data_IF_777999288597
#
_entry.id   IF_777999288597
#
_cell.length_a   1.000
_cell.length_b   1.000
_cell.length_c   1.000
_cell.angle_alpha   90.00
_cell.angle_beta   90.00
_cell.angle_gamma   90.00
#
_symmetry.space_group_name_H-M   'P 1'
#
loop_
_entity.id
_entity.type
_entity.pdbx_description
1 polymer ?
#
# COMPACT_ATOMS: atom_id res chain seq x y z
N UNK A 1 8.62 24.43 33.09
CA UNK A 1 9.62 24.16 32.20
C UNK A 1 10.01 23.85 31.14
N UNK A 2 11.04 24.22 30.21
CA UNK A 2 11.38 23.37 29.17
C UNK A 2 11.49 22.44 29.18
N UNK A 3 10.53 21.11 28.07
CA UNK A 3 10.47 19.88 27.78
C UNK A 3 12.14 19.66 27.64
N UNK A 4 12.84 18.39 27.88
CA UNK A 4 13.89 18.07 27.65
C UNK A 4 13.91 17.77 25.82
N UNK A 5 14.48 18.17 25.24
CA UNK A 5 15.04 17.90 23.88
C UNK A 5 15.87 16.54 23.85
N UNK A 6 15.59 15.49 22.76
CA UNK A 6 15.88 14.69 22.67
C UNK A 6 17.57 15.31 21.88
N UNK A 7 18.58 14.84 22.63
CA UNK A 7 20.03 14.61 21.59
C UNK A 7 19.90 14.50 20.71
N UNK A 8 20.90 15.27 19.72
CA UNK A 8 20.74 15.89 18.22
C UNK A 8 21.66 14.44 17.96
N UNK A 9 22.70 13.78 18.16
CA UNK A 9 22.92 12.75 17.60
C UNK A 9 22.64 11.30 18.23
N UNK A 10 21.37 11.34 18.57
CA UNK A 10 20.25 9.88 18.75
C UNK A 10 19.26 10.53 17.72
N UNK A 11 19.10 11.81 16.79
CA UNK A 11 18.08 11.78 15.97
C UNK A 11 18.35 10.95 14.47
N UNK A 12 17.46 10.70 14.12
CA UNK A 12 17.35 10.16 12.81
C UNK A 12 18.19 10.79 11.74
N UNK A 13 18.32 10.71 9.97
CA UNK A 13 19.10 11.52 9.24
C UNK A 13 17.81 11.98 8.50
N UNK A 14 16.98 10.75 8.87
CA UNK A 14 15.85 11.53 7.86
C UNK A 14 14.40 11.06 8.70
N UNK A 15 13.49 12.12 9.47
CA UNK A 15 12.94 11.56 10.60
C UNK A 15 11.12 11.41 10.21
N UNK A 16 10.99 11.13 9.00
CA UNK A 16 9.78 10.85 8.42
C UNK A 16 9.37 9.28 8.47
N UNK A 17 8.86 9.15 9.07
CA UNK A 17 8.21 7.83 9.30
C UNK A 17 6.50 7.40 8.99
N UNK A 18 6.19 8.25 8.27
CA UNK A 18 4.46 8.49 7.94
C UNK A 18 4.48 6.77 7.08
N UNK A 19 2.86 6.10 7.67
CA UNK A 19 2.62 5.14 7.04
C UNK A 19 1.45 5.50 5.76
N UNK A 20 1.76 6.99 5.16
CA UNK A 20 0.96 7.14 4.15
C UNK A 20 0.39 8.58 4.25
N UNK A 21 0.83 9.21 3.36
CA UNK A 21 2.04 9.20 2.30
C UNK A 21 2.94 8.89 3.49
N UNK A 22 4.15 8.32 2.59
CA UNK A 22 5.21 8.16 2.67
C UNK A 22 6.67 9.19 2.44
N UNK A 23 7.63 8.82 3.28
CA UNK A 23 8.94 9.67 2.88
C UNK A 23 9.19 9.43 1.30
N UNK A 24 9.44 10.35 0.76
CA UNK A 24 10.24 10.17 -1.07
C UNK A 24 12.02 10.63 -0.64
N UNK A 25 12.60 10.10 -1.39
CA UNK A 25 14.05 10.14 -1.41
C UNK A 25 14.33 11.50 -2.02
N UNK A 26 15.41 12.14 -1.74
CA UNK A 26 15.59 13.68 -1.62
C UNK A 26 15.96 13.56 -3.25
N UNK A 27 16.63 12.71 -3.85
CA UNK A 27 17.38 12.59 -5.68
C UNK A 27 16.07 12.63 -6.06
N UNK A 28 15.27 11.66 -5.64
CA UNK A 28 14.00 11.69 -6.54
C UNK A 28 12.91 12.93 -6.65
N UNK A 29 12.99 13.95 -5.55
CA UNK A 29 12.34 15.08 -5.44
C UNK A 29 13.15 15.78 -6.56
N UNK A 30 14.44 16.01 -5.87
CA UNK A 30 15.34 16.91 -7.46
C UNK A 30 14.71 16.82 -8.70
N UNK A 31 15.13 15.35 -8.60
CA UNK A 31 15.10 15.23 -10.39
C UNK A 31 13.25 15.70 -10.51
N UNK A 32 12.46 16.45 -10.44
CA UNK A 32 11.34 17.07 -10.89
C UNK A 32 11.76 18.35 -11.28
N UNK A 33 12.75 18.73 -11.30
CA UNK A 33 13.98 19.97 -11.42
C UNK A 33 14.74 20.43 -12.70
N UNK A 34 15.04 19.28 -13.02
CA UNK A 34 16.08 18.66 -13.48
C UNK A 34 16.40 18.97 -14.99
N UNK A 35 16.91 19.48 -15.69
CA UNK A 35 17.03 19.77 -17.21
C UNK A 35 16.50 18.95 -18.25
N UNK A 36 15.30 19.10 -19.28
CA UNK A 36 14.55 17.74 -19.84
C UNK A 36 13.09 17.35 -19.07
N UNK A 37 12.63 17.45 -17.74
CA UNK A 37 11.98 17.48 -16.88
C UNK A 37 10.59 17.60 -17.68
N UNK A 38 9.63 16.81 -17.70
CA UNK A 38 8.49 16.52 -18.20
C UNK A 38 7.01 17.60 -18.07
N UNK A 39 7.54 17.79 -16.75
CA UNK A 39 6.62 18.84 -15.57
C UNK A 39 6.37 20.40 -16.44
N UNK A 40 4.80 20.15 -16.87
CA UNK A 40 4.11 21.10 -17.34
C UNK A 40 3.68 20.56 -19.26
N UNK A 41 4.25 19.32 -19.45
CA UNK A 41 4.26 18.99 -20.93
C UNK A 41 3.17 18.23 -21.09
N UNK A 42 2.51 18.05 -22.38
CA UNK A 42 1.25 17.23 -22.64
C UNK A 42 1.72 15.66 -22.57
N UNK A 43 0.56 14.83 -21.66
CA UNK A 43 0.35 13.43 -21.56
C UNK A 43 0.28 12.94 -22.37
N UNK A 44 0.08 13.10 -23.83
CA UNK A 44 -0.28 12.76 -24.97
C UNK A 44 1.02 12.68 -26.02
N UNK A 45 2.08 13.19 -25.84
CA UNK A 45 3.52 13.90 -26.41
C UNK A 45 4.04 12.02 -25.78
N UNK A 46 5.40 12.39 -26.78
CA UNK A 46 6.09 11.04 -26.15
C UNK A 46 7.04 11.39 -25.21
N UNK A 47 7.77 12.43 -24.70
CA UNK A 47 8.34 12.74 -23.52
C UNK A 47 7.66 11.93 -21.78
N UNK A 48 6.45 12.27 -22.06
CA UNK A 48 5.36 11.37 -20.93
C UNK A 48 4.71 10.30 -21.23
N UNK A 49 4.80 10.18 -22.44
CA UNK A 49 4.55 8.54 -22.51
C UNK A 49 5.72 7.29 -22.49
N UNK A 50 7.06 7.63 -22.76
CA UNK A 50 8.00 6.82 -22.28
C UNK A 50 8.05 7.37 -20.50
N UNK A 51 7.72 7.66 -19.99
CA UNK A 51 7.19 7.37 -18.55
C UNK A 51 6.81 6.96 -18.15
N UNK A 52 5.41 6.51 -18.98
CA UNK A 52 4.56 5.65 -18.76
C UNK A 52 4.56 4.37 -18.64
N UNK A 53 5.44 4.08 -20.32
CA UNK A 53 5.48 2.60 -20.86
C UNK A 53 7.03 2.16 -19.44
N UNK A 54 8.48 3.40 -19.42
CA UNK A 54 9.11 2.69 -18.11
C UNK A 54 8.41 2.15 -16.84
N UNK A 55 7.76 3.30 -16.03
CA UNK A 55 6.67 2.41 -15.38
C UNK A 55 6.33 1.28 -15.41
N UNK A 56 5.56 0.82 -16.76
CA UNK A 56 4.96 -0.44 -17.03
C UNK A 56 6.20 -1.32 -17.25
N UNK A 57 6.90 -1.04 -17.77
CA UNK A 57 7.85 -2.58 -18.03
C UNK A 57 8.66 -2.41 -16.77
N UNK A 58 8.87 -1.33 -16.04
CA UNK A 58 9.70 -1.46 -14.85
C UNK A 58 8.98 -2.47 -13.68
N UNK A 59 7.49 -2.32 -13.52
CA UNK A 59 6.73 -2.87 -12.90
C UNK A 59 6.68 -4.77 -13.08
N UNK A 60 6.98 -4.45 -14.67
CA UNK A 60 6.43 -5.91 -15.10
C UNK A 60 8.00 -6.79 -14.83
N UNK A 61 8.86 -6.23 -14.79
CA UNK A 61 10.70 -6.75 -14.20
C UNK A 61 10.27 -6.71 -12.59
N UNK A 62 10.08 -6.49 -11.82
CA UNK A 62 10.39 -6.22 -10.40
C UNK A 62 9.25 -6.60 -10.06
N UNK A 63 8.09 -7.58 -10.36
CA UNK A 63 6.97 -8.71 -9.89
C UNK A 63 7.33 -9.60 -10.70
N UNK A 64 8.62 -9.90 -11.67
CA UNK A 64 8.54 -11.09 -13.16
C UNK A 64 7.07 -11.40 -13.12
N UNK A 65 6.32 -10.40 -14.11
CA UNK A 65 5.27 -11.02 -14.38
C UNK A 65 5.11 -11.94 -15.23
N UNK A 66 4.09 -12.68 -15.35
CA UNK A 66 3.47 -13.42 -16.29
C UNK A 66 3.49 -13.06 -17.73
N UNK A 67 3.69 -13.56 -19.15
CA UNK A 67 3.67 -12.33 -20.24
C UNK A 67 2.90 -12.22 -20.97
N UNK A 68 1.39 -12.45 -20.06
CA UNK A 68 0.31 -12.36 -20.62
C UNK A 68 -0.71 -11.23 -19.45
N UNK A 69 0.11 -10.90 -18.25
CA UNK A 69 -0.04 -10.12 -17.22
C UNK A 69 0.03 -8.56 -17.79
N UNK A 70 -0.75 -7.45 -17.53
CA UNK A 70 -0.37 -6.34 -17.66
C UNK A 70 -0.74 -4.90 -16.92
N UNK A 71 0.09 -3.99 -16.87
CA UNK A 71 -0.08 -3.33 -16.26
C UNK A 71 -0.72 -2.09 -16.41
N UNK A 72 -1.94 -1.45 -15.53
CA UNK A 72 -2.81 -0.55 -16.18
C UNK A 72 -2.70 0.14 -14.70
N UNK A 73 -2.57 1.35 -15.42
CA UNK A 73 -2.64 3.16 -14.38
C UNK A 73 -3.66 4.01 -14.45
N UNK A 74 -4.37 5.10 -13.95
CA UNK A 74 -5.16 6.09 -13.70
C UNK A 74 -4.97 7.07 -13.05
N UNK A 75 -5.74 7.88 -12.94
CA UNK A 75 -5.72 9.40 -11.89
C UNK A 75 -6.57 8.75 -10.85
N UNK A 76 -6.29 9.41 -9.84
CA UNK A 76 -7.37 9.05 -8.43
C UNK A 76 -6.08 8.26 -7.05
N UNK A 77 -6.66 7.18 -6.80
CA UNK A 77 -5.85 6.39 -5.68
C UNK A 77 -6.15 5.42 -5.67
N UNK A 78 -6.42 4.31 -4.68
CA UNK A 78 -6.41 2.50 -4.78
C UNK A 78 -7.99 2.80 -4.11
N UNK A 79 -8.46 4.02 -3.13
CA UNK A 79 -9.81 3.98 -3.19
C UNK A 79 -10.83 4.24 -4.33
N UNK A 80 -10.49 5.25 -5.38
CA UNK A 80 -11.03 4.79 -6.71
C UNK A 80 -10.85 3.34 -7.30
N UNK A 81 -10.01 3.04 -7.37
CA UNK A 81 -9.65 1.44 -7.90
C UNK A 81 -11.16 0.18 -6.81
N UNK A 82 -11.52 0.52 -6.08
CA UNK A 82 -12.30 0.15 -4.87
C UNK A 82 -13.41 0.25 -5.68
N UNK A 83 -13.98 1.76 -6.25
CA UNK A 83 -15.07 2.01 -7.00
C UNK A 83 -15.24 1.34 -8.67
N UNK A 84 -14.24 1.25 -8.82
CA UNK A 84 -13.92 0.83 -10.18
C UNK A 84 -13.44 -1.19 -10.23
N UNK A 85 -13.22 -1.55 -9.11
CA UNK A 85 -13.15 -3.43 -9.10
C UNK A 85 -14.50 -3.20 -8.86
N UNK A 86 -15.42 -3.14 -8.39
CA UNK A 86 -16.98 -2.78 -7.76
C UNK A 86 -17.65 -2.82 -9.19
N UNK A 87 -17.58 -1.72 -9.90
CA UNK A 87 -18.19 -1.94 -11.48
C UNK A 87 -18.08 -2.24 -12.72
N UNK A 88 -16.41 -2.83 -12.78
CA UNK A 88 -15.90 -3.21 -13.32
C UNK A 88 -15.36 -4.68 -13.72
N UNK A 89 -15.62 -5.39 -12.34
CA UNK A 89 -14.69 -6.56 -12.23
C UNK A 89 -15.43 -7.92 -11.60
N UNK A 90 -16.51 -7.55 -10.04
CA UNK A 90 -17.85 -7.97 -9.43
C UNK A 90 -18.87 -7.90 -10.49
N UNK A 91 -19.08 -9.45 -11.15
CA UNK A 91 -20.17 -9.39 -11.97
C UNK A 91 -22.10 -9.45 -11.05
N UNK A 92 -21.47 -10.20 -10.18
CA UNK A 92 -22.89 -10.70 -9.46
C UNK A 92 -22.41 -10.37 -7.35
N UNK A 93 -21.64 -11.00 -7.12
CA UNK A 93 -21.25 -11.18 -5.20
C UNK A 93 -19.81 -11.28 -5.31
N UNK A 94 -19.29 -10.46 -3.76
CA UNK A 94 -17.69 -10.82 -3.50
C UNK A 94 -18.10 -11.81 -2.41
N UNK A 95 -17.14 -12.28 -1.98
CA UNK A 95 -16.28 -12.97 -0.71
C UNK A 95 -15.21 -11.99 -0.38
N UNK A 96 -15.17 -10.89 1.34
CA UNK A 96 -14.15 -10.41 1.58
C UNK A 96 -13.57 -10.42 2.77
N UNK A 97 -12.26 -10.52 2.61
CA UNK A 97 -11.62 -10.48 4.24
C UNK A 97 -11.58 -9.03 4.66
N UNK A 98 -11.81 -9.17 5.92
CA UNK A 98 -12.27 -7.47 6.74
C UNK A 98 -11.35 -8.06 7.81
N UNK A 99 -10.04 -7.61 8.23
CA UNK A 99 -9.25 -7.32 9.38
C UNK A 99 -8.82 -6.22 10.05
N UNK A 100 -9.28 -4.75 9.40
CA UNK A 100 -9.17 -3.61 9.84
C UNK A 100 -9.89 -2.64 8.62
N UNK A 101 -10.00 -1.03 8.53
CA UNK A 101 -9.92 -0.26 8.42
C UNK A 101 -10.27 0.03 6.33
N UNK A 102 -9.28 -0.35 5.67
CA UNK A 102 -9.25 -0.37 4.22
C UNK A 102 -10.14 -1.42 3.94
N UNK A 103 -9.55 -2.63 4.42
CA UNK A 103 -10.87 -3.91 3.95
C UNK A 103 -12.18 -3.49 4.19
N UNK A 104 -12.43 -3.34 5.60
CA UNK A 104 -13.59 -2.79 5.66
C UNK A 104 -14.16 -1.80 4.88
N UNK A 105 -13.91 -1.42 4.39
CA UNK A 105 -13.84 0.12 3.37
C UNK A 105 -14.26 -0.34 1.89
N UNK A 106 -13.60 -1.18 1.51
CA UNK A 106 -14.16 -2.00 0.34
C UNK A 106 -14.67 -2.78 -0.09
N UNK A 107 -15.12 -3.76 1.31
CA UNK A 107 -16.44 -4.22 1.67
C UNK A 107 -17.82 -3.20 1.78
N UNK A 108 -17.71 -2.73 2.12
CA UNK A 108 -18.95 -1.44 2.26
C UNK A 108 -18.77 -0.84 1.05
N UNK A 109 -17.83 -0.63 0.35
CA UNK A 109 -17.98 -0.40 -1.59
C UNK A 109 -19.27 -1.30 -2.13
N UNK A 110 -18.86 -2.56 -2.04
CA UNK A 110 -19.29 -3.53 -2.79
C UNK A 110 -20.89 -3.76 -2.50
N UNK A 111 -20.89 -3.39 -0.59
CA UNK A 111 -22.48 -3.76 -0.26
C UNK A 111 -22.80 -2.66 -0.60
N UNK A 112 -22.62 -1.29 -0.88
CA UNK A 112 -23.17 -0.23 -1.42
C UNK A 112 -23.50 -0.18 -3.22
N UNK A 113 -23.34 -1.44 -4.17
CA UNK A 113 -23.08 -0.73 -4.89
C UNK A 113 -24.52 -1.97 -5.59
N UNK A 114 -25.56 -0.93 -6.32
CA UNK A 114 -27.17 -1.36 -6.41
C UNK A 114 -27.87 -2.71 -6.87
N UNK A 115 -26.28 -3.10 -8.16
CA UNK A 115 -26.35 -3.99 -9.11
C UNK A 115 -25.55 -5.17 -8.78
N UNK A 116 -25.09 -5.15 -7.20
CA UNK A 116 -24.55 -6.47 -6.77
C UNK A 116 -25.06 -7.00 -5.93
N UNK A 117 -25.18 -8.36 -5.11
CA UNK A 117 -25.74 -9.35 -3.60
C UNK A 117 -24.49 -8.67 -2.91
N UNK A 118 -25.58 -8.64 -1.80
CA UNK A 118 -24.31 -8.72 -0.40
C UNK A 118 -23.10 -9.15 -0.31
N UNK A 119 -22.01 -8.48 -0.11
CA UNK A 119 -20.70 -9.53 0.09
C UNK A 119 -21.06 -10.62 0.74
N UNK A 120 -20.15 -11.31 0.61
CA UNK A 120 -19.75 -12.26 2.06
C UNK A 120 -18.93 -11.77 2.68
N UNK A 121 -18.95 -11.61 4.00
CA UNK A 121 -17.85 -11.28 5.00
C UNK A 121 -17.05 -11.60 6.04
N UNK A 122 -15.97 -12.05 5.27
CA UNK A 122 -15.31 -13.31 6.90
C UNK A 122 -14.31 -11.96 7.20
N UNK A 123 -14.82 -11.77 8.72
CA UNK A 123 -14.45 -10.88 9.75
C UNK A 123 -13.70 -11.37 10.66
N UNK A 124 -12.18 -10.49 10.75
CA UNK A 124 -11.79 -10.64 12.48
C UNK A 124 -11.45 -9.24 13.24
N UNK A 125 -10.81 -9.21 14.38
CA UNK A 125 -10.91 -8.63 15.49
C UNK A 125 -9.31 -7.75 15.09
N UNK A 126 -9.22 -6.55 14.98
CA UNK A 126 -8.44 -5.88 14.67
C UNK A 126 -6.80 -6.40 15.19
N UNK A 127 -5.88 -6.92 14.29
CA UNK A 127 -4.62 -7.56 14.98
C UNK A 127 -4.33 -9.10 14.53
N UNK A 128 -5.84 -9.42 14.01
CA UNK A 128 -5.99 -11.05 13.59
C UNK A 128 -6.32 -10.49 12.30
N UNK A 129 -6.34 -12.10 11.57
CA UNK A 129 -6.66 -12.31 10.07
C UNK A 129 -7.65 -13.24 9.82
N UNK A 130 -8.47 -12.51 8.80
CA UNK A 130 -9.44 -13.36 8.19
C UNK A 130 -9.50 -13.15 6.69
N UNK A 131 -9.44 -14.23 6.36
CA UNK A 131 -9.30 -14.28 4.76
C UNK A 131 -10.56 -15.42 4.16
N UNK A 132 -11.15 -14.51 3.09
CA UNK A 132 -12.41 -15.46 2.57
C UNK A 132 -12.21 -16.80 1.62
N UNK A 133 -12.66 -17.83 2.15
CA UNK A 133 -13.39 -19.30 1.88
C UNK A 133 -14.23 -19.46 0.84
N UNK A 134 -14.28 -20.41 0.17
CA UNK A 134 -15.38 -20.57 -0.88
C UNK A 134 -16.56 -20.78 -0.43
N UNK A 135 -17.41 -19.48 -0.91
CA UNK A 135 -18.95 -19.62 -1.25
C UNK A 135 -19.45 -19.77 -2.42
N UNK A 136 -20.86 -20.38 -2.44
CA UNK A 136 -21.40 -20.62 -3.70
C UNK A 136 -22.13 -19.46 -4.09
N UNK A 137 -22.01 -19.00 -5.52
CA UNK A 137 -22.65 -17.50 -5.99
C UNK A 137 -21.42 -16.80 -5.96
N UNK A 138 -20.35 -16.53 -5.52
CA UNK A 138 -19.69 -15.70 -5.22
C UNK A 138 -18.48 -16.07 -6.53
N UNK A 139 -18.36 -15.11 -7.60
CA UNK A 139 -17.53 -14.83 -8.66
C UNK A 139 -16.10 -13.94 -8.62
N UNK A 140 -15.82 -13.36 -7.12
CA UNK A 140 -14.62 -12.72 -6.72
C UNK A 140 -14.30 -12.65 -5.49
N UNK A 141 -13.28 -12.73 -4.99
CA UNK A 141 -12.57 -12.90 -3.92
C UNK A 141 -11.63 -11.53 -3.80
N UNK A 142 -11.82 -10.93 -2.12
CA UNK A 142 -11.17 -9.41 -2.11
C UNK A 142 -10.63 -9.34 -0.79
N UNK A 143 -9.31 -9.26 -0.69
CA UNK A 143 -8.33 -8.97 0.54
C UNK A 143 -7.43 -7.83 0.29
N UNK A 144 -6.80 -7.53 1.59
CA UNK A 144 -5.60 -6.66 1.74
C UNK A 144 -4.08 -7.63 1.70
N UNK A 145 -3.11 -7.23 1.00
CA UNK A 145 -2.08 -7.98 1.20
C UNK A 145 -1.06 -7.92 2.59
N UNK A 146 -1.38 -6.44 3.13
CA UNK A 146 -0.75 -5.90 4.06
C UNK A 146 -2.54 -4.60 4.67
N UNK A 147 -2.88 -4.48 5.66
CA UNK A 147 -3.93 -3.78 6.29
C UNK A 147 -3.17 -2.32 6.95
N UNK A 148 -2.81 -1.55 6.21
CA UNK A 148 -2.02 -0.49 6.97
C UNK A 148 -3.03 -0.11 8.35
N UNK A 149 -4.24 -0.15 8.53
CA UNK A 149 -4.38 0.28 10.38
C UNK A 149 -4.49 -0.71 11.10
N UNK A 150 -4.01 -1.60 11.14
CA UNK A 150 -3.49 -2.69 11.89
C UNK A 150 -2.62 -3.63 12.01
N UNK A 151 -1.78 -3.06 10.59
CA UNK A 151 -0.29 -3.71 10.43
C UNK A 151 -0.18 -5.23 10.51
N UNK A 152 -1.60 -5.59 9.93
CA UNK A 152 -1.45 -7.22 9.62
C UNK A 152 -1.55 -7.41 8.13
N UNK A 153 -0.12 -9.00 7.68
CA UNK A 153 0.15 -9.04 6.45
C UNK A 153 -0.81 -10.32 6.48
N UNK A 154 -1.22 -10.48 4.90
CA UNK A 154 -2.06 -11.20 4.60
C UNK A 154 -1.20 -12.17 3.54
N UNK A 155 -1.19 -13.59 3.68
CA UNK A 155 -0.96 -14.16 2.74
C UNK A 155 -1.66 -14.34 1.25
N UNK A 156 -0.95 -14.07 -0.15
CA UNK A 156 -1.83 -13.67 -1.18
C UNK A 156 -1.18 -14.88 -1.81
N UNK A 157 -2.84 -15.65 -1.80
CA UNK A 157 -2.64 -16.71 -2.71
C UNK A 157 -4.45 -16.94 -3.11
N UNK A 158 -4.78 -17.79 -4.42
CA UNK A 158 -6.00 -18.54 -4.92
C UNK A 158 -6.66 -18.96 -3.85
N UNK A 159 -7.81 -18.57 -2.85
CA UNK A 159 -8.32 -19.68 -2.13
C UNK A 159 -8.99 -20.88 -2.71
N UNK A 160 -8.49 -21.85 -1.53
CA UNK A 160 -9.04 -23.43 -2.47
C UNK A 160 -10.47 -23.28 -2.71
N UNK A 161 -10.99 -24.25 -3.29
CA UNK A 161 -12.04 -24.98 -3.98
C UNK A 161 -13.13 -23.35 -4.43
N UNK A 162 -12.48 -22.53 -5.05
CA UNK A 162 -13.39 -21.54 -5.62
C UNK A 162 -13.51 -21.71 -6.76
N UNK A 163 -14.63 -21.05 -7.74
CA UNK A 163 -14.70 -21.90 -9.23
C UNK A 163 -13.39 -20.79 -10.16
N UNK A 164 -12.62 -21.71 -10.83
CA UNK A 164 -11.98 -21.26 -12.06
C UNK A 164 -11.99 -20.18 -12.55
N UNK A 165 -13.39 -19.15 -13.01
CA UNK A 165 -13.63 -18.29 -13.05
C UNK A 165 -13.87 -17.09 -12.10
N UNK A 166 -13.55 -17.29 -11.15
CA UNK A 166 -13.21 -16.84 -9.98
C UNK A 166 -12.29 -15.77 -10.11
N UNK A 167 -12.67 -13.92 -10.11
CA UNK A 167 -11.27 -13.41 -9.58
C UNK A 167 -10.88 -13.33 -8.03
N UNK A 168 -9.51 -12.89 -8.25
CA UNK A 168 -9.04 -12.96 -6.63
C UNK A 168 -8.41 -11.57 -6.87
N UNK A 169 -8.91 -10.48 -5.48
CA UNK A 169 -8.39 -8.79 -6.20
C UNK A 169 -7.27 -8.57 -4.69
N UNK A 170 -6.43 -8.54 -4.76
CA UNK A 170 -5.74 -8.08 -3.73
C UNK A 170 -5.32 -6.23 -3.80
N UNK A 171 -6.04 -5.83 -2.84
CA UNK A 171 -5.46 -4.58 -2.20
C UNK A 171 -3.78 -4.60 -1.79
N UNK A 172 -2.91 -4.06 -2.58
CA UNK A 172 -1.44 -3.89 -2.08
C UNK A 172 -1.12 -2.83 -1.68
N UNK A 173 -1.97 -1.70 -1.99
CA UNK A 173 -1.58 0.00 -1.43
C UNK A 173 -0.42 0.15 -0.14
N UNK A 174 -0.19 -0.39 0.86
CA UNK A 174 1.04 -0.65 1.24
C UNK A 174 1.75 -1.93 1.39
N UNK A 175 1.80 -2.89 0.66
CA UNK A 175 2.64 -3.94 0.55
C UNK A 175 3.30 -3.68 -1.09
N UNK A 176 2.78 -2.99 -1.88
CA UNK A 176 3.27 -3.03 -3.10
C UNK A 176 4.92 -2.46 -3.09
N UNK A 177 5.63 -3.04 -4.29
CA UNK A 177 7.20 -2.27 -3.56
C UNK A 177 8.45 -3.11 -2.30
N UNK A 178 7.57 -3.78 -1.50
CA UNK A 178 7.99 -3.69 0.05
C UNK A 178 7.94 -5.45 0.38
N UNK A 179 6.60 -6.37 -0.03
CA UNK A 179 6.37 -7.64 0.44
C UNK A 179 6.38 -8.89 -0.65
N UNK A 180 6.95 -8.96 -1.10
CA UNK A 180 7.21 -10.30 -2.08
C UNK A 180 5.36 -11.18 -2.09
N UNK A 181 4.74 -11.25 -3.63
CA UNK A 181 3.86 -11.69 -3.90
C UNK A 181 4.05 -12.88 -4.85
N UNK A 182 3.17 -14.03 -5.61
CA UNK A 182 3.11 -14.75 -6.70
C UNK A 182 2.47 -13.90 -7.66
N UNK A 183 2.70 -13.43 -8.55
CA UNK A 183 1.51 -12.51 -9.43
C UNK A 183 0.18 -13.93 -10.04
N UNK A 184 1.08 -14.71 -10.29
CA UNK A 184 0.12 -16.43 -10.82
C UNK A 184 -1.42 -16.46 -10.55
N UNK A 185 -0.80 -16.01 -9.14
CA UNK A 185 -2.43 -16.98 -8.21
C UNK A 185 -3.38 -15.47 -7.99
N UNK A 186 -3.23 -14.28 -8.39
CA UNK A 186 -3.72 -13.18 -8.29
C UNK A 186 -4.15 -12.49 -10.14
N UNK A 187 -5.39 -11.83 -10.10
CA UNK A 187 -6.00 -11.48 -11.02
C UNK A 187 -5.98 -10.17 -10.99
N UNK A 188 -6.47 -9.27 -9.77
CA UNK A 188 -6.02 -7.75 -9.81
C UNK A 188 -4.80 -7.26 -8.43
N UNK A 189 -4.11 -7.08 -8.59
CA UNK A 189 -2.78 -6.63 -7.53
C UNK A 189 -3.18 -5.22 -7.43
N UNK A 190 -3.36 -4.49 -6.86
CA UNK A 190 -3.86 -3.10 -7.18
C UNK A 190 -3.11 -1.86 -5.80
N UNK A 191 -3.09 -1.22 -6.41
CA UNK A 191 -2.01 -0.01 -5.37
C UNK A 191 -1.63 1.37 -5.45
N UNK A 192 -1.72 2.06 -5.02
CA UNK A 192 -1.18 3.46 -5.06
C UNK A 192 0.19 3.80 -4.64
N UNK A 193 0.71 5.02 -5.51
CA UNK A 193 2.24 5.09 -5.12
C UNK A 193 2.87 6.04 -3.77
N UNK A 194 1.96 6.42 -3.16
CA UNK A 194 2.43 7.25 -2.30
C UNK A 194 2.92 6.49 -0.86
N UNK A 195 2.69 5.24 -1.01
CA UNK A 195 3.26 4.44 0.08
C UNK A 195 4.56 3.47 -0.21
N UNK A 196 4.91 2.22 0.47
CA UNK A 196 6.07 1.54 -0.28
C UNK A 196 7.36 2.26 -1.10
N UNK A 197 6.34 2.50 -2.58
CA UNK A 197 6.63 2.50 -3.73
C UNK A 197 7.74 3.88 -3.70
N UNK A 198 7.41 4.77 -2.43
CA UNK A 198 8.02 6.62 -2.13
C UNK A 198 7.66 7.33 -2.88
N UNK A 199 6.54 7.67 -3.75
CA UNK A 199 6.25 8.17 -4.78
C UNK A 199 4.72 9.28 -3.67
N UNK A 200 4.14 10.05 -4.74
CA UNK A 200 3.58 10.60 -4.36
C UNK A 200 1.72 9.96 -4.71
N UNK A 201 0.49 10.59 -4.08
CA UNK A 201 -0.43 10.65 -4.24
C UNK A 201 -0.95 10.89 -5.49
N UNK A 202 -2.33 10.49 -5.88
CA UNK A 202 -3.31 11.25 -7.09
C UNK A 202 -2.90 9.82 -8.39
N UNK A 203 -2.67 9.20 -8.07
CA UNK A 203 -2.88 7.48 -9.09
C UNK A 203 -3.10 6.31 -8.39
N UNK A 204 -3.81 5.45 -9.15
CA UNK A 204 -3.78 4.11 -8.66
C UNK A 204 -3.34 3.21 -10.06
N UNK A 205 -2.49 1.95 -9.27
CA UNK A 205 -1.79 1.04 -10.66
C UNK A 205 -2.48 -0.28 -10.24
N UNK A 206 -2.47 -0.99 -11.70
CA UNK A 206 -3.35 -2.07 -10.95
C UNK A 206 -2.39 -3.47 -12.10
N UNK A 207 -1.69 -4.23 -11.65
CA UNK A 207 -1.50 -5.73 -12.39
C UNK A 207 -2.79 -6.85 -12.43
N UNK A 208 -2.41 -6.97 -13.60
CA UNK A 208 -4.07 -7.77 -13.90
C UNK A 208 -4.04 -9.08 -14.85
N UNK A 209 -4.43 -9.85 -14.61
CA UNK A 209 -4.78 -10.63 -15.19
C UNK A 209 -5.37 -11.03 -16.70
N UNK A 210 -5.06 -12.01 -17.67
CA UNK A 210 -5.95 -11.74 -18.81
C UNK A 210 -7.26 -12.11 -18.28
N UNK A 211 -7.62 -12.87 -17.21
CA UNK A 211 -9.21 -13.10 -16.78
C UNK A 211 -9.76 -12.11 -16.37
N UNK A 212 -8.87 -11.07 -15.56
CA UNK A 212 -9.23 -9.62 -15.14
C UNK A 212 -9.93 -8.93 -16.38
N UNK A 213 -8.79 -8.83 -17.35
CA UNK A 213 -8.96 -8.19 -18.30
C UNK A 213 -10.24 -8.23 -18.77
N UNK A 214 -10.62 -9.28 -19.38
CA UNK A 214 -11.68 -10.23 -20.13
C UNK A 214 -13.21 -10.12 -19.44
N UNK A 215 -13.26 -9.99 -18.24
CA UNK A 215 -14.14 -9.71 -17.36
C UNK A 215 -14.30 -8.21 -17.20
N UNK A 216 -13.44 -7.39 -17.18
CA UNK A 216 -13.84 -5.93 -17.35
C UNK A 216 -14.21 -5.49 -18.68
N UNK A 217 -14.08 -6.19 -19.93
CA UNK A 217 -14.35 -5.75 -21.15
C UNK A 217 -16.04 -6.66 -21.29
N UNK A 218 -16.18 -7.59 -20.68
CA UNK A 218 -17.57 -8.38 -20.93
C UNK A 218 -18.60 -7.90 -20.14
N UNK A 219 -18.43 -7.07 -18.86
CA UNK A 219 -18.97 -5.98 -18.07
C UNK A 219 -19.21 -4.71 -18.76
N UNK A 220 -18.13 -4.38 -19.10
CA UNK A 220 -18.42 -3.21 -20.16
C UNK A 220 -19.56 -3.11 -20.59
N UNK A 221 -19.55 -4.74 -21.61
CA UNK A 221 -20.11 -4.38 -23.03
C UNK A 221 -21.52 -5.07 -22.49
N UNK A 222 -21.85 -5.25 -21.18
CA UNK A 222 -23.28 -5.30 -20.86
C UNK A 222 -23.71 -4.49 -20.21
N UNK A 223 -25.38 -4.49 -19.81
CA UNK A 223 -26.31 -3.58 -19.72
C UNK A 223 -25.92 -2.56 -18.12
N UNK A 224 -24.75 -2.92 -17.92
CA UNK A 224 -24.51 -2.36 -16.66
C UNK A 224 -23.81 -0.80 -17.35
N UNK A 225 -24.34 -0.14 -16.20
CA UNK A 225 -24.14 1.35 -16.61
C UNK A 225 -22.72 1.39 -15.89
N UNK A 226 -21.23 1.68 -16.42
CA UNK A 226 -19.75 1.89 -16.14
C UNK A 226 -19.71 3.57 -16.17
N UNK A 227 -19.31 4.47 -15.30
CA UNK A 227 -19.03 5.79 -15.75
C UNK A 227 -17.30 5.64 -16.27
N UNK A 228 -17.29 6.22 -17.14
CA UNK A 228 -15.55 6.28 -17.96
C UNK A 228 -14.53 6.31 -16.81
N UNK A 229 -14.62 6.87 -15.51
CA UNK A 229 -13.18 7.40 -14.87
C UNK A 229 -13.32 5.42 -13.61
N UNK A 230 -14.39 4.83 -13.88
CA UNK A 230 -14.11 3.96 -13.18
C UNK A 230 -14.13 2.60 -14.23
N UNK A 231 -14.57 2.64 -15.99
CA UNK A 231 -14.35 1.75 -16.64
C UNK A 231 -13.01 1.21 -16.74
N UNK A 232 -12.62 0.22 -16.59
CA UNK A 232 -11.05 -0.44 -16.34
C UNK A 232 -10.81 -1.34 -17.64
N UNK A 233 -11.54 -1.48 -18.60
CA UNK A 233 -11.19 -1.70 -19.81
C UNK A 233 -10.94 -0.61 -21.12
N UNK A 234 -11.90 1.07 -20.46
CA UNK A 234 -10.95 1.56 -20.73
C UNK A 234 -9.48 2.46 -20.13
N UNK A 235 -9.34 2.48 -19.43
CA UNK A 235 -8.01 2.66 -18.30
C UNK A 235 -6.89 1.07 -18.92
N UNK A 236 -7.13 0.28 -19.39
CA UNK A 236 -6.31 -0.91 -19.84
C UNK A 236 -6.42 -0.10 -21.23
N UNK A 237 -6.92 0.23 -22.29
CA UNK A 237 -6.85 0.65 -23.51
C UNK A 237 -5.75 1.78 -23.60
N UNK A 238 -6.18 2.95 -22.74
CA UNK A 238 -5.30 3.86 -22.44
C UNK A 238 -3.90 3.27 -22.28
N UNK A 239 -3.80 2.56 -20.98
CA UNK A 239 -2.17 2.27 -20.74
C UNK A 239 -1.71 1.14 -21.60
N UNK A 240 -2.38 0.41 -22.42
CA UNK A 240 -1.55 -0.04 -23.76
C UNK A 240 -0.96 1.04 -24.73
N UNK A 241 -1.67 1.89 -24.54
CA UNK A 241 -1.28 3.55 -26.12
C UNK A 241 -0.09 4.26 -24.80
N UNK A 242 0.61 3.52 -23.51
CA UNK A 242 1.35 4.58 -22.57
C UNK A 242 0.62 5.75 -21.73
N UNK A 243 -0.54 6.30 -22.07
CA UNK A 243 -1.19 7.17 -21.44
C UNK A 243 -2.33 6.58 -20.57
N UNK A 244 -2.92 7.78 -19.67
CA UNK A 244 -4.49 7.97 -18.85
C UNK A 244 -5.46 8.57 -19.65
N UNK A 245 -6.28 8.07 -19.08
CA UNK A 245 -7.55 9.06 -19.72
C UNK A 245 -8.15 10.37 -19.60
N UNK A 246 -7.48 11.00 -18.61
CA UNK A 246 -7.33 12.49 -18.40
C UNK A 246 -5.61 12.49 -17.95
N UNK A 247 -5.41 13.93 -17.92
CA UNK A 247 -3.90 14.15 -17.45
C UNK A 247 -3.62 13.85 -16.27
N UNK A 248 -2.40 13.18 -15.98
CA UNK A 248 -1.67 12.47 -14.71
C UNK A 248 -1.46 13.17 -13.76
N UNK A 249 -1.21 12.99 -12.91
CA UNK A 249 -0.33 13.37 -11.85
C UNK A 249 1.17 13.41 -12.43
N UNK A 250 1.94 14.32 -13.11
CA UNK A 250 3.11 14.59 -13.58
C UNK A 250 4.36 13.86 -13.15
N UNK A 251 4.05 14.64 -11.67
CA UNK A 251 5.68 14.66 -10.86
C UNK A 251 5.32 13.19 -9.95
N UNK A 252 3.92 12.71 -9.58
CA UNK A 252 3.96 11.72 -9.38
C UNK A 252 4.62 10.81 -10.11
N UNK A 253 4.47 10.15 -11.16
CA UNK A 253 4.54 9.18 -12.45
C UNK A 253 6.07 9.40 -12.57
N UNK A 254 6.97 10.86 -12.51
CA UNK A 254 8.02 10.88 -12.84
C UNK A 254 9.00 10.44 -11.58
N UNK A 255 8.34 10.61 -10.42
CA UNK A 255 9.07 9.72 -8.73
C UNK A 255 8.60 8.61 -8.51
N UNK A 256 7.72 8.34 -9.22
CA UNK A 256 6.94 6.54 -9.53
C UNK A 256 8.12 5.73 -10.25
N UNK A 257 8.39 6.25 -11.68
CA UNK A 257 9.65 5.99 -11.87
C UNK A 257 11.02 5.44 -11.61
N UNK A 258 11.41 6.76 -10.93
CA UNK A 258 12.42 6.89 -10.58
C UNK A 258 12.83 5.96 -9.37
N UNK A 259 12.02 5.84 -9.04
CA UNK A 259 11.73 4.41 -7.34
C UNK A 259 11.83 2.95 -7.87
N UNK A 260 10.53 3.36 -9.30
CA UNK A 260 10.92 1.47 -9.51
C UNK A 260 12.06 1.41 -10.21
N UNK A 261 12.88 2.22 -11.05
CA UNK A 261 14.23 1.71 -11.46
C UNK A 261 15.39 2.14 -10.64
N UNK A 262 15.00 2.65 -8.81
CA UNK A 262 16.52 1.77 -8.03
C UNK A 262 15.61 1.14 -6.97
N UNK A 263 14.18 0.11 -7.08
CA UNK A 263 14.31 -0.36 -6.68
C UNK A 263 14.90 -2.15 -7.40
N UNK A 264 14.88 -1.84 -8.66
CA UNK A 264 15.48 -2.62 -9.71
C UNK A 264 16.96 -3.01 -9.83
N UNK A 265 17.32 -1.62 -9.82
CA UNK A 265 18.97 -1.67 -9.43
C UNK A 265 19.53 -1.81 -8.22
N UNK A 266 18.80 -2.08 -7.08
CA UNK A 266 19.01 -2.64 -5.58
C UNK A 266 19.23 -4.19 -5.63
N UNK A 267 18.37 -4.40 -6.37
CA UNK A 267 17.89 -6.24 -6.65
C UNK A 267 16.49 -6.66 -6.47
N UNK A 268 15.84 -5.67 -6.85
CA UNK A 268 14.11 -5.87 -7.36
C UNK A 268 13.68 -5.83 -5.80
N UNK A 269 12.46 -6.79 -6.03
CA UNK A 269 11.52 -7.09 -4.90
C UNK A 269 12.09 -8.01 -4.10
N UNK A 270 13.04 -9.25 -4.36
CA UNK A 270 13.96 -9.72 -3.23
C UNK A 270 14.49 -9.15 -2.13
N UNK A 271 15.24 -7.68 -2.64
CA UNK A 271 15.87 -6.41 -2.25
C UNK A 271 15.00 -6.26 -1.04
N UNK A 272 13.81 -5.55 -1.56
CA UNK A 272 12.82 -4.84 -0.97
C UNK A 272 11.99 -5.74 0.30
N UNK A 273 12.04 -6.72 -0.03
CA UNK A 273 11.48 -7.55 1.16
C UNK A 273 12.06 -7.60 2.25
N UNK A 274 13.44 -8.44 1.60
CA UNK A 274 14.89 -8.65 2.87
C UNK A 274 14.72 -7.02 3.76
N UNK A 275 14.74 -5.62 2.86
CA UNK A 275 15.02 -4.47 3.43
C UNK A 275 14.14 -4.57 4.86
N UNK A 276 12.78 -4.32 4.22
CA UNK A 276 11.73 -4.00 4.75
C UNK A 276 11.90 -5.01 6.15
N UNK A 277 11.72 -6.43 5.86
CA UNK A 277 12.03 -7.54 7.06
C UNK A 277 12.88 -7.14 8.04
N UNK A 278 14.19 -6.93 7.62
CA UNK A 278 15.33 -6.33 8.62
C UNK A 278 15.04 -5.49 9.50
N UNK A 279 14.15 -4.15 8.50
CA UNK A 279 13.99 -2.55 9.33
C UNK A 279 12.74 -2.83 10.24
N UNK A 280 11.36 -3.43 9.86
CA UNK A 280 10.97 -4.01 11.03
C UNK A 280 10.57 -4.78 11.81
N UNK A 281 12.21 -5.66 11.56
CA UNK A 281 12.43 -6.61 12.87
C UNK A 281 12.91 -6.46 13.67
N UNK A 282 13.85 -5.09 13.52
CA UNK A 282 14.63 -3.96 14.21
C UNK A 282 13.43 -3.61 15.44
N UNK A 283 12.15 -2.73 14.91
CA UNK A 283 11.11 -2.89 15.98
C UNK A 283 10.64 -3.14 16.20
N UNK A 284 10.06 -4.80 15.94
CA UNK A 284 9.68 -5.56 16.55
C UNK A 284 10.22 -6.33 17.52
N UNK A 285 11.83 -6.48 17.72
CA UNK A 285 12.62 -6.76 18.72
C UNK A 285 12.57 -5.73 20.16
N UNK A 286 12.84 -4.53 19.40
CA UNK A 286 12.91 -3.27 20.09
C UNK A 286 11.60 -3.28 21.24
N UNK A 287 10.38 -3.57 20.63
CA UNK A 287 9.20 -3.70 20.93
C UNK A 287 8.98 -4.56 22.39
N UNK A 288 9.85 -5.97 21.75
CA UNK A 288 9.57 -6.82 22.94
C UNK A 288 10.51 -6.73 24.03
N UNK A 289 11.24 -6.13 23.43
CA UNK A 289 12.42 -6.13 24.85
C UNK A 289 12.44 -4.99 25.96
N UNK A 290 11.20 -3.87 25.50
CA UNK A 290 10.62 -2.56 26.14
C UNK A 290 10.10 -2.52 26.66
N UNK A 291 9.72 -3.01 28.37
CA UNK A 291 8.55 -3.17 29.21
C UNK A 291 7.18 -2.18 29.11
N UNK A 292 7.77 -1.03 28.38
CA UNK A 292 6.68 0.20 28.14
C UNK A 292 5.85 -0.69 26.66
N UNK A 293 6.22 -1.23 25.86
CA UNK A 293 5.72 -1.49 24.46
C UNK A 293 5.30 -2.78 24.68
N UNK A 294 4.07 -3.36 23.52
CA UNK A 294 4.17 -4.71 23.22
C UNK A 294 3.94 -4.51 21.60
N UNK A 295 4.59 -5.45 20.36
CA UNK A 295 3.41 -5.29 19.32
C UNK A 295 2.11 -6.29 19.26
N UNK A 296 1.57 -4.91 18.56
CA UNK A 296 -0.14 -5.30 18.61
C UNK A 296 -0.78 -6.58 17.83
N UNK A 297 0.08 -6.43 17.03
CA UNK A 297 -0.15 -8.10 15.92
C UNK A 297 0.08 -9.38 17.28
N UNK A 298 -0.27 -9.89 18.06
CA UNK A 298 -0.09 -10.87 18.65
C UNK A 298 1.10 -12.21 17.80
N UNK A 299 0.54 -12.34 17.14
CA UNK A 299 0.84 -13.46 15.83
C UNK A 299 2.20 -13.12 14.88
N UNK A 300 3.43 -13.45 15.38
CA UNK A 300 4.66 -13.13 14.76
C UNK A 300 4.68 -13.03 13.16
N UNK A 301 3.83 -14.52 12.46
CA UNK A 301 3.60 -14.35 11.06
C UNK A 301 2.65 -13.65 10.25
N UNK A 302 1.93 -12.77 11.56
CA UNK A 302 0.62 -12.19 10.77
C UNK A 302 1.71 -10.51 10.41
N UNK A 303 2.44 -10.43 11.47
CA UNK A 303 2.91 -8.96 11.45
C UNK A 303 3.86 -8.55 10.05
N UNK A 304 3.31 -7.34 9.88
CA UNK A 304 3.16 -6.84 8.54
C UNK A 304 4.99 -6.13 8.76
N UNK A 305 6.07 -6.29 7.24
CA UNK A 305 7.10 -5.71 7.58
C UNK A 305 7.29 -4.18 6.82
N UNK A 306 6.11 -3.98 6.64
CA UNK A 306 6.13 -2.67 5.83
C UNK A 306 5.47 -1.76 7.07
N UNK A 307 4.12 -1.95 7.70
CA UNK A 307 3.47 -1.43 8.91
C UNK A 307 3.88 -1.82 10.23
N UNK A 308 4.68 -1.29 11.12
CA UNK A 308 4.70 -1.92 12.53
C UNK A 308 3.81 -0.92 13.35
N UNK A 309 2.62 -1.62 14.11
CA UNK A 309 2.02 -1.25 14.93
C UNK A 309 2.60 -1.81 16.83
N UNK A 310 2.49 -0.63 17.24
CA UNK A 310 3.23 -1.66 18.86
C UNK A 310 2.14 -0.21 19.82
N UNK A 311 1.69 -1.53 20.77
CA UNK A 311 0.62 -0.33 21.53
C UNK A 311 1.80 -0.14 22.95
N UNK A 312 1.64 0.79 23.40
CA UNK A 312 2.08 1.67 24.51
C UNK A 312 1.27 1.02 26.16
N UNK A 313 2.41 0.18 26.75
CA UNK A 313 1.69 0.83 28.27
C UNK A 313 0.43 1.63 29.03
N UNK A 314 -0.35 1.33 29.60
CA UNK A 314 -1.24 2.95 29.65
C UNK A 314 -0.91 3.65 30.93
N UNK A 315 0.63 3.58 31.24
CA UNK A 315 1.19 4.45 32.18
C UNK A 315 1.76 5.16 31.28
N UNK A 316 1.76 5.24 30.16
CA UNK A 316 2.71 6.08 29.40
C UNK A 316 1.05 6.68 28.47
N UNK A 317 1.11 7.62 28.23
CA UNK A 317 0.33 8.52 27.10
C UNK A 317 0.92 8.69 25.24
N UNK A 318 0.42 8.04 24.70
CA UNK A 318 0.84 7.41 23.40
C UNK A 318 0.48 8.54 22.65
N UNK A 319 -0.13 9.58 22.74
CA UNK A 319 -0.29 11.01 22.06
C UNK A 319 0.58 11.68 22.59
N UNK A 320 0.46 11.82 24.05
CA UNK A 320 1.54 12.95 24.56
C UNK A 320 3.14 12.36 23.93
N UNK A 321 3.48 10.83 24.02
CA UNK A 321 4.38 10.30 23.10
C UNK A 321 4.99 11.15 21.78
N UNK A 322 3.98 10.95 20.46
CA UNK A 322 3.70 11.16 19.74
C UNK A 322 3.92 13.20 19.60
N UNK A 323 2.98 13.63 20.14
CA UNK A 323 3.90 14.78 20.06
C UNK A 323 5.05 15.36 20.37
N UNK A 324 6.01 14.89 21.72
CA UNK A 324 7.33 15.16 22.06
C UNK A 324 8.13 14.65 20.99
N UNK A 325 7.67 13.39 20.19
CA UNK A 325 8.65 13.16 19.19
C UNK A 325 8.54 14.02 17.87
N UNK A 326 7.42 14.73 18.01
CA UNK A 326 7.47 15.76 16.55
C UNK A 326 7.72 16.74 17.08
N UNK A 327 8.00 17.62 18.20
CA UNK A 327 8.51 18.59 18.58
C UNK A 327 10.36 18.51 18.50
N UNK A 328 10.47 17.38 18.55
CA UNK A 328 11.74 17.12 17.92
C UNK A 328 12.48 16.50 16.85
N UNK A 329 11.38 16.46 15.76
CA UNK A 329 11.31 16.48 14.67
C UNK A 329 10.80 14.85 13.91
N UNK A 330 11.02 14.43 14.68
CA UNK A 330 10.27 13.00 14.35
C UNK A 330 9.03 13.15 14.06
N UNK A 331 8.32 12.60 12.33
CA UNK A 331 7.27 12.67 12.24
C UNK A 331 6.45 11.80 12.04
N UNK A 332 5.05 11.66 12.20
CA UNK A 332 4.14 10.79 11.62
C UNK A 332 4.03 9.59 12.03
N UNK A 333 4.35 9.39 13.54
CA UNK A 333 4.56 8.12 14.04
C UNK A 333 3.16 7.85 14.89
N UNK A 334 2.24 8.90 14.21
CA UNK A 334 0.94 8.25 15.23
C UNK A 334 0.09 7.40 14.94
N UNK A 335 -0.96 6.74 15.59
CA UNK A 335 -1.87 5.90 15.74
C UNK A 335 -2.31 6.09 14.30
N UNK A 336 -3.08 4.94 13.81
CA UNK A 336 -4.64 5.05 13.14
C UNK A 336 -5.37 5.74 14.02
N UNK A 337 -6.10 6.57 13.70
CA UNK A 337 -7.09 7.70 14.65
C UNK A 337 -8.25 6.81 14.72
N UNK A 338 -8.97 6.28 13.68
CA UNK A 338 -9.84 5.35 14.17
C UNK A 338 -10.09 3.77 15.27
N UNK A 339 -8.79 3.65 15.11
CA UNK A 339 -8.71 2.52 16.00
C UNK A 339 -8.90 2.94 17.55
N UNK A 340 -8.75 3.97 18.22
CA UNK A 340 -9.09 4.59 19.09
C UNK A 340 -7.97 3.74 20.42
N UNK A 341 -6.92 3.23 19.43
CA UNK A 341 -5.46 2.56 20.77
C UNK A 341 -4.69 3.70 21.36
N UNK A 342 -3.64 3.25 22.26
CA UNK A 342 -2.74 3.78 22.94
C UNK A 342 -1.59 3.17 22.29
N UNK A 343 -0.95 3.63 20.91
CA UNK A 343 -0.63 3.33 19.95
C UNK A 343 0.50 3.95 19.48
N UNK A 344 1.67 3.48 19.10
CA UNK A 344 2.37 4.23 17.78
C UNK A 344 2.36 3.32 16.63
N UNK A 345 2.70 4.11 15.20
CA UNK A 345 2.27 3.45 14.03
C UNK A 345 3.59 3.49 13.19
N UNK A 346 4.30 3.07 12.48
CA UNK A 346 5.82 3.29 11.96
C UNK A 346 5.56 2.83 10.80
N UNK A 347 6.52 3.69 9.86
CA UNK A 347 6.65 2.75 8.38
C UNK A 347 7.78 2.40 8.45
N UNK A 348 7.59 0.97 7.80
CA UNK A 348 9.43 0.51 7.46
C UNK A 348 9.73 0.17 6.06
N UNK A 349 9.00 1.08 5.28
CA UNK A 349 9.12 1.11 3.75
C UNK A 349 10.48 0.96 3.32
N UNK A 350 10.82 0.51 1.73
CA UNK A 350 11.74 0.26 1.39
C UNK A 350 13.39 1.41 1.52
N UNK A 351 12.52 2.36 1.04
CA UNK A 351 13.13 4.09 1.27
C UNK A 351 13.44 4.04 3.00
N UNK A 352 12.71 3.92 3.39
CA UNK A 352 13.58 4.31 4.84
C UNK A 352 15.13 3.28 5.13
N UNK A 353 16.13 4.52 5.94
CA UNK A 353 16.78 3.44 6.22
C UNK A 353 17.01 2.64 7.53
N UNK A 354 17.73 1.90 7.49
CA UNK A 354 17.69 0.89 8.98
C UNK A 354 18.30 1.88 9.76
N UNK A 355 19.59 2.66 9.53
CA UNK A 355 19.72 3.28 10.86
C UNK A 355 19.20 4.13 11.09
N UNK A 356 18.00 4.70 10.31
CA UNK A 356 16.84 5.89 10.64
C UNK A 356 16.29 5.31 11.58
N UNK A 357 15.76 3.59 11.61
CA UNK A 357 15.03 2.70 12.74
C UNK A 357 15.84 2.81 14.23
N UNK A 358 16.71 2.49 14.16
CA UNK A 358 17.99 2.75 14.96
C UNK A 358 17.49 3.74 15.61
N UNK A 359 18.16 4.74 15.11
CA UNK A 359 17.86 6.01 15.65
C UNK A 359 16.78 6.59 16.60
N UNK A 360 15.43 6.21 15.98
CA UNK A 360 14.24 6.19 16.20
C UNK A 360 14.08 5.33 17.51
N UNK A 361 14.00 4.54 17.41
CA UNK A 361 14.26 3.58 18.67
C UNK A 361 15.23 3.62 19.66
N UNK A 362 16.21 4.99 19.69
CA UNK A 362 16.99 5.01 20.71
C UNK A 362 16.41 6.45 20.91
N UNK A 363 15.82 7.16 20.12
CA UNK A 363 14.61 8.41 20.84
C UNK A 363 13.55 7.82 21.26
N UNK A 364 13.21 7.06 20.99
CA UNK A 364 11.81 6.15 21.74
C UNK A 364 12.13 6.20 23.38
N UNK A 365 13.02 5.68 23.29
CA UNK A 365 13.31 4.70 24.82
C UNK A 365 13.86 6.44 25.57
N UNK A 366 14.68 7.46 24.67
CA UNK A 366 14.62 8.55 25.43
C UNK A 366 13.69 9.35 25.82
N UNK A 367 12.67 9.15 25.23
CA UNK A 367 11.31 9.88 25.46
C UNK A 367 10.56 9.63 26.04
N UNK A 368 10.43 8.03 26.63
CA UNK A 368 9.71 7.09 27.94
C UNK A 368 10.44 7.01 29.07
N UNK A 369 11.71 6.93 28.66
CA UNK A 369 13.01 7.82 30.17
C UNK A 369 12.70 9.08 30.75
N UNK A 370 12.59 9.75 29.97
CA UNK A 370 12.38 11.34 30.13
C UNK A 370 10.51 11.73 30.10
N UNK A 371 9.61 10.85 30.64
CA UNK A 371 8.52 11.01 30.49
C UNK A 371 7.71 12.21 31.36
N UNK A 372 8.45 12.41 32.74
CA UNK A 372 7.99 13.35 33.33
C UNK A 372 7.79 14.50 32.90
#
# INVERSE_FOLDING_TARGET
MAQPRIPRDLLPSDPRFGCGPSRIRREVVASLSEPGSVMGTSHRQPPVRHVVAAIREELTELYNLPTDYEVALGNGGATLFWDMATVSLVEKRAATGVYGEFTRKFSSALQRAPFLADPAVFQAEPGELALPEAVSDVDTYAWAHNETSTGVVAPVRRPNDIDDNSLVLVDATSAAGGVAADMSTIDAYYFSPQKNLSSDGGLWLAILSPAAIERSNRVTSSARWVPQMLDLSLAVTNSRADQTLNTPALATLVMLEAQCRWLLDQGGMAWAASRTASTSGTLYRWAEDNPLTTPFVADPALRSPVVVTIDIDESVDAARLCARARDNGILDIEPYRKLGRNQIRIATFSSIEPSDVEALTACLDWLLENRD
#
